data_IF_069421070276
#
_entry.id   IF_069421070276
#
_cell.length_a   1.000
_cell.length_b   1.000
_cell.length_c   1.000
_cell.angle_alpha   90.00
_cell.angle_beta   90.00
_cell.angle_gamma   90.00
#
_symmetry.space_group_name_H-M   'P 1'
#
loop_
_entity.id
_entity.type
_entity.pdbx_description
1 polymer ?
#
# COMPACT_ATOMS: atom_id res chain seq x y z
N UNK A 1 12.91 3.23 8.59
CA UNK A 1 12.19 3.42 9.96
C UNK A 1 11.03 2.94 9.15
N UNK A 2 9.84 2.18 9.72
CA UNK A 2 8.38 1.91 8.70
C UNK A 2 7.72 2.27 10.33
N UNK A 3 6.65 3.21 9.91
CA UNK A 3 5.80 3.37 11.04
C UNK A 3 4.32 3.75 10.14
N UNK A 4 3.43 3.60 11.26
CA UNK A 4 1.86 3.85 11.02
C UNK A 4 1.19 5.13 10.81
N UNK A 5 0.83 5.73 10.43
CA UNK A 5 -0.08 7.45 10.64
C UNK A 5 -1.30 7.43 11.28
N UNK A 6 -1.25 8.41 12.05
CA UNK A 6 -1.70 8.41 13.56
C UNK A 6 -1.02 7.84 14.59
N UNK A 7 0.01 6.83 14.67
CA UNK A 7 0.81 6.58 16.05
C UNK A 7 1.83 7.16 16.00
N UNK A 8 2.20 8.07 17.12
CA UNK A 8 3.62 8.25 17.51
C UNK A 8 4.83 7.55 17.64
N UNK A 9 6.07 7.92 16.93
CA UNK A 9 6.97 7.51 17.78
C UNK A 9 7.89 8.55 18.30
N UNK A 10 9.17 7.69 18.76
CA UNK A 10 10.02 8.42 19.00
C UNK A 10 11.84 8.38 18.47
N UNK A 11 11.96 9.33 18.57
CA UNK A 11 13.80 9.82 17.88
C UNK A 11 14.64 10.39 18.85
N UNK A 12 15.47 9.97 19.42
CA UNK A 12 16.85 11.08 19.88
C UNK A 12 17.46 11.61 18.99
N UNK A 13 17.89 13.12 19.50
CA UNK A 13 18.66 13.91 18.98
C UNK A 13 19.35 14.36 19.75
N UNK A 14 20.66 14.50 19.41
CA UNK A 14 22.06 15.01 20.05
C UNK A 14 22.18 16.04 19.96
N UNK A 15 22.34 17.38 20.34
CA UNK A 15 22.71 18.75 20.26
C UNK A 15 24.16 18.67 21.03
N UNK A 16 25.46 19.53 20.41
CA UNK A 16 26.59 19.87 20.92
C UNK A 16 26.18 20.94 21.91
N UNK A 17 25.52 21.54 22.34
CA UNK A 17 25.20 22.42 22.75
C UNK A 17 23.78 22.64 23.98
N UNK A 18 23.53 22.90 24.77
CA UNK A 18 22.15 23.04 25.80
C UNK A 18 21.19 23.70 24.58
N UNK A 19 19.93 23.24 24.48
CA UNK A 19 18.74 23.52 23.63
C UNK A 19 18.08 24.93 24.49
N UNK A 20 17.89 25.61 23.72
CA UNK A 20 17.04 26.87 23.96
C UNK A 20 15.84 26.83 22.66
N UNK A 21 14.85 26.62 23.31
CA UNK A 21 14.06 26.74 22.19
C UNK A 21 13.13 28.28 22.03
N UNK A 22 13.46 29.15 22.47
CA UNK A 22 12.99 30.48 22.87
C UNK A 22 14.32 31.42 21.94
N UNK A 23 14.96 31.29 21.79
CA UNK A 23 15.79 31.33 21.17
C UNK A 23 16.60 30.57 20.14
N UNK A 24 16.56 29.70 19.61
CA UNK A 24 16.83 29.21 18.34
C UNK A 24 15.69 28.02 18.84
N UNK A 25 14.44 27.59 17.80
CA UNK A 25 13.73 26.87 17.96
C UNK A 25 13.81 25.84 17.24
N UNK A 26 13.87 24.38 17.40
CA UNK A 26 13.92 23.30 16.26
C UNK A 26 13.26 22.81 15.15
N UNK A 27 13.25 22.91 14.09
CA UNK A 27 12.37 23.15 12.66
C UNK A 27 12.43 21.67 12.55
N UNK A 28 11.06 20.97 12.28
CA UNK A 28 11.23 19.76 11.26
C UNK A 28 10.60 19.50 9.78
N UNK A 29 11.25 19.41 9.28
CA UNK A 29 10.11 19.26 8.06
C UNK A 29 10.12 17.50 7.70
N UNK A 30 8.79 17.13 7.24
CA UNK A 30 8.74 15.96 6.45
C UNK A 30 8.18 15.90 4.97
N UNK A 31 9.14 15.17 4.24
CA UNK A 31 8.90 15.52 2.46
C UNK A 31 8.55 13.89 2.21
N UNK A 32 7.77 13.98 1.46
CA UNK A 32 7.02 12.77 0.64
C UNK A 32 6.14 13.37 -1.07
N UNK A 33 7.05 14.09 -1.18
CA UNK A 33 6.35 15.06 -2.27
C UNK A 33 5.43 16.16 -1.93
N UNK A 34 4.86 15.85 -0.65
CA UNK A 34 4.19 17.21 -0.39
C UNK A 34 5.14 17.64 0.65
N UNK A 35 5.17 18.86 1.07
CA UNK A 35 6.08 19.70 2.39
C UNK A 35 5.57 20.11 3.72
N UNK A 36 5.47 19.23 4.76
CA UNK A 36 5.65 19.41 6.11
C UNK A 36 6.66 19.89 7.05
N UNK A 37 6.23 21.18 7.66
CA UNK A 37 6.59 22.26 8.42
C UNK A 37 6.63 21.91 9.91
N UNK A 38 6.80 21.68 11.07
CA UNK A 38 6.67 21.46 12.75
C UNK A 38 8.05 21.86 13.03
N UNK A 39 7.59 21.50 15.02
CA UNK A 39 8.89 22.03 15.41
C UNK A 39 8.66 22.07 17.16
N UNK A 40 9.48 22.72 17.56
CA UNK A 40 9.34 23.43 18.78
C UNK A 40 10.03 24.43 19.47
N UNK A 41 9.58 25.58 19.81
CA UNK A 41 7.99 25.83 20.53
C UNK A 41 6.83 25.64 18.91
N UNK A 42 5.39 25.06 19.28
CA UNK A 42 4.44 25.00 18.58
C UNK A 42 4.18 26.48 17.83
N UNK A 43 5.27 27.68 18.01
CA UNK A 43 4.85 28.44 16.79
C UNK A 43 5.29 29.02 15.95
N UNK A 44 5.73 27.28 15.10
CA UNK A 44 6.77 27.58 13.71
C UNK A 44 5.78 27.92 12.84
N UNK A 45 5.58 28.80 11.51
CA UNK A 45 4.71 28.66 10.60
C UNK A 45 4.50 27.54 10.01
N UNK A 46 3.09 26.99 10.10
CA UNK A 46 2.38 25.78 9.62
C UNK A 46 2.64 26.11 8.13
N UNK A 47 3.19 24.49 7.57
CA UNK A 47 3.21 25.03 5.66
C UNK A 47 1.20 24.99 5.48
N UNK A 48 1.20 26.19 4.29
CA UNK A 48 -0.36 26.37 4.39
C UNK A 48 -1.13 24.99 3.78
N UNK A 49 -0.33 24.30 2.58
CA UNK A 49 -1.10 22.91 2.10
C UNK A 49 -0.70 21.52 2.79
N UNK A 50 -1.00 21.75 4.18
CA UNK A 50 -0.66 20.63 4.73
C UNK A 50 -2.30 20.78 5.51
N UNK A 51 -3.49 19.75 5.09
CA UNK A 51 -4.81 19.38 5.39
C UNK A 51 -4.53 19.01 6.99
N UNK A 52 -3.47 18.01 7.22
CA UNK A 52 -3.21 17.73 8.49
C UNK A 52 -1.57 17.80 8.80
N UNK A 53 -1.61 18.17 10.22
CA UNK A 53 -0.41 18.46 10.83
C UNK A 53 0.31 17.76 11.47
N UNK A 54 1.83 17.05 11.43
CA UNK A 54 2.96 16.39 12.37
C UNK A 54 2.73 17.14 13.50
N UNK A 55 2.47 16.62 14.70
CA UNK A 55 2.80 17.00 15.89
C UNK A 55 4.57 16.26 16.52
N UNK A 56 5.00 17.40 17.25
CA UNK A 56 6.16 16.79 18.25
C UNK A 56 5.88 17.60 19.21
N UNK A 57 6.63 16.80 20.22
CA UNK A 57 6.15 16.79 21.41
C UNK A 57 8.13 16.27 22.36
N UNK A 58 8.51 16.94 23.81
CA UNK A 58 9.41 16.87 23.59
C UNK A 58 9.65 15.98 25.04
N UNK A 59 9.84 14.90 25.25
CA UNK A 59 9.57 13.94 26.33
C UNK A 59 10.05 14.18 27.66
N UNK A 60 9.51 14.18 28.93
CA UNK A 60 9.76 14.41 29.75
C UNK A 60 11.57 13.85 30.66
N UNK A 61 11.95 12.89 29.67
CA UNK A 61 12.97 12.14 29.92
C UNK A 61 14.25 12.79 28.88
N UNK A 62 13.76 14.04 28.06
CA UNK A 62 14.93 14.69 27.71
C UNK A 62 15.53 15.38 28.55
N UNK A 63 17.27 15.86 28.44
CA UNK A 63 17.93 16.44 29.33
C UNK A 63 18.85 17.96 28.07
N UNK A 64 17.52 18.66 28.44
CA UNK A 64 17.91 19.60 27.47
C UNK A 64 19.37 20.85 27.79
N UNK A 65 19.59 20.67 28.79
CA UNK A 65 20.79 21.31 29.51
C UNK A 65 22.00 20.42 29.12
N UNK A 66 22.33 19.57 28.86
CA UNK A 66 23.00 18.04 28.08
C UNK A 66 22.84 18.31 26.69
N UNK A 67 21.73 19.03 25.53
CA UNK A 67 21.17 18.98 24.56
C UNK A 67 20.78 17.34 23.89
N UNK A 68 20.61 16.11 25.17
CA UNK A 68 19.87 15.15 24.38
C UNK A 68 18.80 14.81 24.94
N UNK A 69 17.74 15.04 23.31
CA UNK A 69 16.23 15.92 23.21
C UNK A 69 15.58 14.07 22.74
N UNK A 70 14.76 14.12 23.11
CA UNK A 70 14.16 12.77 23.21
C UNK A 70 12.71 13.02 22.59
N UNK A 71 12.41 13.10 21.31
CA UNK A 71 11.69 13.83 20.36
C UNK A 71 10.37 12.74 20.06
N UNK A 72 8.94 12.70 20.57
CA UNK A 72 7.72 12.28 20.02
C UNK A 72 7.39 12.74 19.01
N UNK A 73 7.31 12.18 17.50
CA UNK A 73 6.71 12.51 16.51
C UNK A 73 5.17 11.64 15.96
N UNK A 74 4.56 12.45 15.74
CA UNK A 74 3.10 11.93 15.10
C UNK A 74 2.48 12.03 14.40
N UNK A 75 2.92 11.47 13.05
CA UNK A 75 2.19 11.69 11.66
C UNK A 75 0.84 11.93 12.04
N UNK A 76 -0.45 12.88 11.20
CA UNK A 76 -1.79 12.56 11.31
C UNK A 76 -2.24 11.22 10.70
N UNK A 77 -3.68 11.36 11.39
CA UNK A 77 -4.05 9.59 10.94
C UNK A 77 -4.27 9.83 8.81
N UNK A 78 -4.60 10.96 8.64
CA UNK A 78 -4.75 11.04 7.47
C UNK A 78 -3.29 11.36 6.76
N UNK A 79 -2.33 11.69 7.29
CA UNK A 79 -1.08 11.75 6.16
C UNK A 79 -1.14 10.59 5.10
N UNK A 80 -0.70 11.30 3.79
CA UNK A 80 -0.39 10.48 2.78
C UNK A 80 0.79 9.08 3.21
N UNK A 81 0.58 8.35 2.59
CA UNK A 81 1.13 7.16 2.70
C UNK A 81 2.71 7.27 1.57
N UNK A 82 3.51 6.50 1.89
CA UNK A 82 4.70 6.45 0.92
C UNK A 82 6.34 6.78 1.87
N UNK A 83 7.15 6.95 0.85
CA UNK A 83 8.62 7.44 1.52
C UNK A 83 8.87 8.36 2.17
N UNK A 84 9.11 9.37 3.48
CA UNK A 84 9.40 10.13 3.82
C UNK A 84 11.03 10.62 4.28
N UNK A 85 11.12 11.61 3.95
CA UNK A 85 12.48 12.24 4.74
C UNK A 85 11.90 13.48 5.45
N UNK A 86 12.59 13.12 6.67
CA UNK A 86 12.77 13.82 8.19
C UNK A 86 13.64 14.23 8.67
N UNK A 87 13.83 15.85 7.91
CA UNK A 87 15.27 16.65 8.29
C UNK A 87 14.92 17.60 9.32
N UNK A 88 15.45 17.85 10.23
CA UNK A 88 15.86 18.70 11.20
C UNK A 88 16.78 20.01 11.11
N UNK A 89 16.39 21.30 11.38
CA UNK A 89 16.78 22.30 11.74
C UNK A 89 17.23 23.35 12.98
N UNK A 90 17.96 23.63 13.78
CA UNK A 90 18.52 23.93 14.63
C UNK A 90 19.50 25.28 13.88
N UNK A 91 19.52 26.38 14.36
CA UNK A 91 20.17 27.67 14.14
C UNK A 91 20.31 27.61 12.47
N UNK A 92 21.51 27.18 11.90
CA UNK A 92 22.22 27.11 10.61
C UNK A 92 22.46 25.73 10.29
N UNK A 93 22.35 24.77 11.30
CA UNK A 93 22.62 23.54 10.42
C UNK A 93 21.11 22.71 10.59
N UNK A 94 21.02 21.68 9.04
CA UNK A 94 20.10 21.30 9.06
C UNK A 94 20.87 19.98 8.50
N UNK A 95 20.00 18.46 9.16
CA UNK A 95 20.27 17.10 9.33
C UNK A 95 19.45 16.38 9.00
N UNK A 96 19.25 15.27 8.35
CA UNK A 96 18.66 13.89 8.20
C UNK A 96 18.19 13.47 9.73
N UNK A 97 17.50 13.51 10.11
CA UNK A 97 17.18 12.82 11.37
C UNK A 97 16.56 11.35 10.53
N UNK A 98 15.57 10.91 9.87
CA UNK A 98 15.40 9.63 9.71
C UNK A 98 14.50 9.58 8.07
N UNK A 99 14.71 8.39 7.53
CA UNK A 99 13.93 7.90 6.42
C UNK A 99 13.06 6.72 7.06
N UNK A 100 11.90 7.21 6.56
CA UNK A 100 10.79 6.94 7.11
C UNK A 100 9.95 6.08 5.76
N UNK A 101 8.86 5.49 6.22
CA UNK A 101 7.89 4.76 5.35
C UNK A 101 6.90 4.58 6.25
N UNK A 102 5.57 5.71 5.78
CA UNK A 102 4.02 5.48 6.76
C UNK A 102 3.54 5.22 6.16
N UNK A 103 2.83 4.12 6.85
CA UNK A 103 2.16 3.15 5.93
C UNK A 103 0.43 3.25 7.32
N UNK A 104 -1.01 3.08 6.32
CA UNK A 104 -1.67 3.36 7.22
C UNK A 104 -1.61 2.33 8.33
N UNK A 105 -2.73 2.70 9.18
CA UNK A 105 -2.92 2.62 10.81
C UNK A 105 -4.68 1.82 10.55
N UNK A 106 -4.45 0.68 11.20
CA UNK A 106 -5.72 0.10 10.68
C UNK A 106 -6.29 0.01 12.26
N UNK A 107 -5.28 0.38 13.22
CA UNK A 107 -5.16 0.54 15.01
C UNK A 107 -5.68 2.09 15.89
N UNK A 108 -5.39 2.61 14.56
CA UNK A 108 -5.56 4.06 14.97
C UNK A 108 -7.45 4.63 14.84
N UNK A 109 -8.13 4.91 15.94
CA UNK A 109 -9.18 5.30 15.75
C UNK A 109 -9.92 6.35 14.67
N UNK A 110 -8.73 7.49 14.79
CA UNK A 110 -9.03 8.59 13.61
C UNK A 110 -8.39 8.20 12.12
N UNK A 111 -8.33 6.92 11.70
CA UNK A 111 -7.69 6.33 10.47
C UNK A 111 -8.68 5.87 9.87
N UNK A 112 -8.87 6.53 8.60
CA UNK A 112 -10.51 5.59 7.42
C UNK A 112 -10.23 4.12 7.47
N UNK A 113 -8.88 3.90 7.84
CA UNK A 113 -9.15 2.14 7.89
C UNK A 113 -8.82 1.68 8.87
N UNK A 114 -9.63 2.40 9.75
CA UNK A 114 -9.30 1.57 11.10
C UNK A 114 -10.79 0.77 11.60
N UNK A 115 -10.12 -0.83 11.96
CA UNK A 115 -10.66 -1.90 12.52
C UNK A 115 -10.59 -2.11 14.10
N UNK A 116 -12.22 -2.12 14.85
CA UNK A 116 -12.20 -2.03 16.09
C UNK A 116 -11.83 -3.73 16.71
N UNK A 117 -12.02 -4.00 16.09
CA UNK A 117 -11.81 -6.19 16.19
C UNK A 117 -10.42 -6.24 15.77
N UNK A 118 -9.33 -6.91 17.48
CA UNK A 118 -7.66 -7.35 17.22
C UNK A 118 -8.31 -8.14 16.25
N UNK A 119 -9.20 -9.38 16.66
CA UNK A 119 -9.21 -10.77 15.45
C UNK A 119 -8.83 -10.46 14.07
N UNK A 120 -9.74 -9.31 13.88
CA UNK A 120 -10.04 -9.31 12.21
C UNK A 120 -8.41 -8.13 12.02
N UNK A 121 -8.07 -7.22 12.67
CA UNK A 121 -6.55 -6.79 12.75
C UNK A 121 -5.64 -7.83 11.90
N UNK A 122 -5.51 -8.91 13.33
CA UNK A 122 -4.37 -10.15 12.67
C UNK A 122 -5.05 -10.66 11.76
N UNK A 123 -6.38 -10.75 11.11
CA UNK A 123 -6.50 -11.78 10.05
C UNK A 123 -6.20 -10.99 9.28
N UNK A 124 -6.54 -9.60 8.95
CA UNK A 124 -6.88 -8.80 7.76
C UNK A 124 -5.73 -8.18 7.57
N UNK A 125 -5.09 -7.69 8.33
CA UNK A 125 -2.97 -6.79 7.97
C UNK A 125 -2.01 -7.86 8.47
N UNK A 126 -2.35 -8.90 9.72
CA UNK A 126 -1.01 -9.09 9.62
C UNK A 126 -0.88 -10.44 9.32
N UNK A 127 -1.85 -11.51 9.11
CA UNK A 127 -1.62 -12.72 8.37
C UNK A 127 -1.27 -12.70 7.62
N UNK A 128 0.00 -13.70 6.98
CA UNK A 128 0.96 -13.82 5.66
C UNK A 128 0.42 -14.90 5.17
N UNK A 129 -0.59 -15.83 5.81
CA UNK A 129 -1.49 -17.11 5.09
C UNK A 129 -2.67 -17.02 5.03
N UNK A 130 -3.06 -17.22 4.10
CA UNK A 130 -4.73 -17.07 3.22
C UNK A 130 -4.71 -18.36 2.72
N UNK A 131 -6.29 -18.54 3.03
CA UNK A 131 -6.88 -19.85 1.97
C UNK A 131 -7.46 -18.69 0.41
N UNK A 132 -7.46 -19.58 -0.38
CA UNK A 132 -8.14 -18.88 -1.91
C UNK A 132 -9.34 -20.18 -2.31
N UNK A 133 -10.12 -19.80 -2.17
CA UNK A 133 -11.45 -20.98 -2.65
C UNK A 133 -11.44 -20.92 -4.34
N UNK A 134 -11.93 -22.22 -4.80
CA UNK A 134 -11.58 -22.39 -6.26
C UNK A 134 -12.50 -23.46 -6.20
N UNK A 135 -12.02 -23.96 -7.75
CA UNK A 135 -13.58 -25.21 -8.15
C UNK A 135 -14.73 -24.95 -8.87
N UNK A 136 -16.24 -25.30 -8.39
CA UNK A 136 -17.22 -25.06 -8.84
C UNK A 136 -18.23 -24.62 -8.19
N UNK A 137 -19.22 -24.21 -7.64
CA UNK A 137 -20.42 -24.33 -6.41
C UNK A 137 -20.69 -25.47 -6.17
N UNK A 138 -20.48 -26.79 -6.64
CA UNK A 138 -20.57 -28.00 -6.38
C UNK A 138 -19.93 -29.22 -5.60
N UNK A 139 -17.89 -28.04 -5.97
CA UNK A 139 -16.98 -29.12 -5.46
C UNK A 139 -16.34 -27.62 -5.04
N UNK A 140 -16.43 -26.98 -4.03
CA UNK A 140 -15.23 -26.07 -3.69
C UNK A 140 -13.91 -26.79 -3.26
N UNK A 141 -13.62 -26.24 -4.12
CA UNK A 141 -11.52 -26.24 -3.39
C UNK A 141 -10.98 -25.41 -2.90
N UNK A 142 -10.17 -25.74 -1.90
CA UNK A 142 -9.00 -24.24 -0.95
C UNK A 142 -7.53 -24.73 -1.62
N UNK A 143 -7.01 -23.61 -2.00
CA UNK A 143 -5.71 -23.58 -2.54
C UNK A 143 -5.12 -23.12 -0.98
N UNK A 144 -4.12 -23.00 -0.60
CA UNK A 144 -3.20 -22.33 0.07
C UNK A 144 -2.29 -21.24 -0.47
N UNK A 145 -2.74 -19.48 -0.01
CA UNK A 145 -2.13 -18.96 -0.53
C UNK A 145 -1.11 -17.97 0.63
N UNK A 146 0.43 -17.94 0.07
CA UNK A 146 1.22 -17.43 0.92
C UNK A 146 1.53 -15.34 0.59
N UNK A 147 0.96 -14.59 1.34
CA UNK A 147 0.62 -13.48 0.81
C UNK A 147 1.97 -12.56 1.49
N UNK A 148 2.88 -13.07 2.18
CA UNK A 148 4.29 -12.96 2.07
C UNK A 148 4.40 -11.38 2.45
N UNK A 149 3.72 -10.35 3.17
CA UNK A 149 3.63 -8.98 2.88
C UNK A 149 5.00 -8.50 3.78
N UNK A 150 5.33 -9.55 4.69
CA UNK A 150 6.66 -8.88 5.78
C UNK A 150 7.86 -9.66 4.98
N UNK A 151 7.74 -10.09 3.68
CA UNK A 151 9.38 -10.90 3.21
C UNK A 151 10.03 -9.57 3.02
N UNK A 152 11.58 -9.78 2.61
CA UNK A 152 12.48 -9.00 2.25
C UNK A 152 12.04 -8.15 1.23
N UNK A 153 12.44 -7.07 1.08
CA UNK A 153 11.99 -5.72 -0.07
C UNK A 153 10.61 -5.36 -0.22
N UNK A 154 9.71 -5.93 0.20
CA UNK A 154 8.49 -6.02 0.04
C UNK A 154 7.98 -4.09 0.29
N UNK A 155 8.48 -3.98 1.55
CA UNK A 155 7.80 -2.56 1.42
C UNK A 155 8.53 -1.55 0.51
N UNK A 156 9.98 -1.66 -0.51
CA UNK A 156 9.77 -1.03 -1.16
C UNK A 156 9.42 -1.68 -2.82
N UNK A 157 9.14 -3.02 -2.82
CA UNK A 157 8.02 -3.40 -4.01
C UNK A 157 6.77 -2.66 -3.97
N UNK A 158 5.91 -2.78 -2.43
CA UNK A 158 4.93 -2.08 -2.62
C UNK A 158 4.98 -0.92 -3.52
N UNK A 159 5.93 0.07 -2.58
CA UNK A 159 6.18 1.62 -2.76
C UNK A 159 6.33 1.71 -4.24
N UNK A 160 7.02 0.96 -4.81
CA UNK A 160 7.34 1.38 -6.02
C UNK A 160 6.25 1.02 -7.30
N UNK A 161 5.39 0.34 -6.96
CA UNK A 161 4.43 -0.13 -7.95
C UNK A 161 3.16 1.67 -7.65
N UNK A 162 3.15 2.18 -6.66
CA UNK A 162 3.15 2.94 -6.76
C UNK A 162 3.54 4.44 -7.56
N UNK A 163 4.53 4.44 -7.32
CA UNK A 163 5.57 5.32 -8.07
C UNK A 163 5.40 5.07 -10.14
N UNK A 164 4.95 4.04 -10.08
CA UNK A 164 5.14 3.68 -11.38
C UNK A 164 3.79 3.39 -12.39
N UNK A 165 3.25 4.05 -11.72
CA UNK A 165 1.47 4.26 -11.68
C UNK A 165 1.15 5.58 -12.93
N UNK A 166 -0.01 5.77 -14.14
CA UNK A 166 -0.01 6.34 -14.93
C UNK A 166 0.15 7.70 -14.49
N UNK A 167 -0.70 7.58 -13.33
CA UNK A 167 -1.27 9.01 -12.65
C UNK A 167 -0.16 9.36 -11.90
N UNK A 168 0.96 8.78 -11.58
CA UNK A 168 2.47 9.07 -10.46
C UNK A 168 3.17 9.66 -11.82
N UNK A 169 3.15 9.23 -13.25
CA UNK A 169 3.62 9.39 -14.47
C UNK A 169 3.83 10.76 -14.89
N UNK A 170 2.36 11.02 -15.15
CA UNK A 170 1.79 12.56 -15.19
C UNK A 170 1.40 13.61 -14.34
N UNK A 171 1.89 13.58 -13.01
CA UNK A 171 1.52 14.44 -12.18
C UNK A 171 2.29 13.72 -10.36
N UNK A 172 3.43 13.44 -10.39
CA UNK A 172 3.80 13.02 -9.17
C UNK A 172 3.70 13.41 -8.07
N UNK A 173 3.72 14.78 -7.57
CA UNK A 173 3.28 15.63 -6.73
C UNK A 173 1.40 15.69 -6.07
N UNK A 174 0.37 15.50 -7.39
CA UNK A 174 -0.49 15.44 -7.05
C UNK A 174 -0.94 14.23 -6.37
N UNK A 175 -0.02 13.11 -7.75
CA UNK A 175 -0.57 11.84 -7.03
C UNK A 175 -0.15 11.40 -5.44
N UNK A 176 1.58 11.83 -5.45
CA UNK A 176 1.44 11.80 -4.21
C UNK A 176 0.45 11.77 -2.86
N UNK A 177 -0.19 13.14 -3.34
CA UNK A 177 -0.99 14.07 -2.05
C UNK A 177 -2.14 12.91 -1.81
N UNK A 178 -2.55 12.16 -3.01
CA UNK A 178 -4.03 11.73 -2.81
C UNK A 178 -3.42 10.05 -1.97
N UNK A 179 -2.33 9.89 -1.98
CA UNK A 179 -2.44 8.60 -1.46
C UNK A 179 -2.66 9.09 0.44
N UNK A 180 -3.24 9.84 0.71
CA UNK A 180 -3.62 9.96 1.74
C UNK A 180 -4.95 8.85 2.00
N UNK A 181 -5.31 8.95 0.90
CA UNK A 181 -6.99 8.12 0.57
C UNK A 181 -7.18 6.89 0.34
N UNK A 182 -7.23 6.14 1.26
CA UNK A 182 -7.15 4.08 1.25
C UNK A 182 -8.17 3.92 -0.11
N UNK A 183 -9.16 4.71 -0.41
CA UNK A 183 -9.91 4.80 -2.05
C UNK A 183 -9.39 4.79 -2.97
N UNK A 184 -8.68 6.02 -3.07
CA UNK A 184 -7.88 6.54 -4.28
C UNK A 184 -6.75 5.38 -4.41
N UNK A 185 -6.00 5.34 -3.29
CA UNK A 185 -5.20 3.88 -3.89
C UNK A 185 -4.87 2.36 -3.63
N UNK A 186 -6.67 1.69 -3.21
CA UNK A 186 -7.18 0.93 -3.97
C UNK A 186 -7.23 0.87 -5.35
N UNK A 187 -7.99 1.92 -5.96
CA UNK A 187 -8.05 2.30 -7.39
C UNK A 187 -7.01 2.22 -8.13
N UNK A 188 -5.77 3.01 -7.30
CA UNK A 188 -4.57 2.83 -8.49
C UNK A 188 -3.52 1.39 -8.48
N UNK A 189 -3.53 0.60 -7.20
CA UNK A 189 -3.13 -1.07 -6.78
C UNK A 189 -3.92 -1.88 -7.69
N UNK A 190 -5.15 -1.79 -7.88
CA UNK A 190 -6.40 -2.53 -8.66
C UNK A 190 -6.01 -2.33 -10.65
N UNK A 191 -5.91 -1.64 -10.70
CA UNK A 191 -5.37 -0.98 -11.90
C UNK A 191 -3.56 -1.38 -12.16
N UNK A 192 -2.96 -1.45 -11.34
CA UNK A 192 -1.86 -1.65 -11.59
C UNK A 192 -1.65 -3.09 -11.70
N UNK A 193 -2.74 -3.95 -11.08
CA UNK A 193 -2.65 -5.36 -11.50
C UNK A 193 -2.32 -6.46 -12.83
N UNK A 194 -3.36 -5.50 -13.46
CA UNK A 194 -3.52 -5.69 -14.70
C UNK A 194 -3.19 -5.36 -15.85
N UNK A 195 -1.45 -6.26 -16.36
CA UNK A 195 -1.51 -5.39 -17.56
C UNK A 195 -1.69 -4.88 -18.75
N UNK A 196 -3.07 -5.04 -19.06
CA UNK A 196 -3.79 -4.77 -20.16
C UNK A 196 -3.19 -3.37 -20.68
N UNK A 197 -2.88 -2.53 -20.22
CA UNK A 197 -2.41 -1.02 -20.36
C UNK A 197 -1.32 -0.75 -20.11
N UNK A 198 -0.22 -1.28 -20.71
CA UNK A 198 1.62 -1.69 -20.60
C UNK A 198 2.38 -1.57 -18.93
N UNK A 199 1.21 -0.87 -17.97
CA UNK A 199 2.13 -0.43 -16.69
C UNK A 199 1.44 -1.73 -15.78
N UNK A 200 0.96 -2.56 -15.82
CA UNK A 200 0.74 -3.69 -14.87
C UNK A 200 1.80 -4.83 -14.41
N UNK A 201 1.65 -5.18 -13.25
CA UNK A 201 2.36 -6.24 -13.01
C UNK A 201 2.36 -7.93 -13.08
N UNK A 202 1.20 -8.01 -13.63
CA UNK A 202 1.04 -9.59 -13.94
C UNK A 202 0.38 -9.40 -15.32
N UNK A 203 0.67 -10.36 -16.36
CA UNK A 203 -0.20 -11.09 -17.75
C UNK A 203 -0.79 -11.88 -17.57
N UNK A 204 -2.18 -11.44 -18.14
CA UNK A 204 -3.90 -11.86 -17.80
C UNK A 204 -3.22 -13.34 -18.83
N UNK A 205 -4.01 -14.58 -18.57
CA UNK A 205 -3.72 -15.54 -19.60
C UNK A 205 -4.72 -16.81 -19.01
N UNK A 206 -6.21 -17.01 -19.59
CA UNK A 206 -6.89 -17.89 -19.33
C UNK A 206 -6.87 -19.21 -20.16
N UNK A 207 -6.47 -19.58 -21.06
CA UNK A 207 -5.96 -20.60 -22.14
C UNK A 207 -4.44 -21.09 -22.03
N UNK A 208 -4.45 -22.18 -22.30
CA UNK A 208 -2.92 -22.32 -23.02
C UNK A 208 -2.69 -22.37 -25.04
N UNK A 209 -1.36 -22.19 -25.06
CA UNK A 209 0.04 -22.34 -24.10
C UNK A 209 0.38 -21.85 -23.64
N UNK A 210 1.23 -21.68 -22.10
CA UNK A 210 1.40 -20.90 -21.52
C UNK A 210 2.97 -20.47 -21.97
N UNK A 211 3.46 -20.30 -23.15
CA UNK A 211 5.11 -19.92 -23.49
C UNK A 211 5.44 -18.50 -22.72
N UNK A 212 6.72 -18.70 -22.34
CA UNK A 212 7.43 -17.58 -22.07
C UNK A 212 7.06 -17.05 -20.13
N UNK A 213 6.26 -17.94 -19.52
CA UNK A 213 5.93 -17.62 -18.41
C UNK A 213 5.35 -18.72 -17.66
N UNK A 214 5.02 -18.98 -16.47
CA UNK A 214 4.25 -19.78 -15.59
C UNK A 214 2.73 -20.18 -16.09
N UNK A 215 2.52 -21.08 -15.70
CA UNK A 215 1.24 -21.47 -15.69
C UNK A 215 0.58 -20.65 -14.89
N UNK A 216 -1.01 -20.09 -14.47
CA UNK A 216 -1.37 -19.69 -13.47
C UNK A 216 -1.60 -20.28 -11.69
N UNK A 217 -2.03 -22.03 -12.11
CA UNK A 217 -1.95 -22.86 -10.89
C UNK A 217 -0.45 -22.95 -10.45
N UNK A 218 0.94 -22.61 -10.81
CA UNK A 218 2.18 -22.50 -10.28
C UNK A 218 1.91 -22.25 -9.44
N UNK A 219 1.72 -20.60 -9.14
CA UNK A 219 1.72 -20.29 -8.15
C UNK A 219 0.88 -20.36 -6.79
N UNK A 220 1.93 -20.48 -5.85
CA UNK A 220 1.35 -20.68 -4.33
C UNK A 220 1.68 -19.64 -3.43
N UNK A 221 1.92 -18.21 -3.60
CA UNK A 221 1.75 -16.84 -3.30
C UNK A 221 2.37 -15.85 -3.77
N UNK A 222 2.31 -14.63 -3.23
CA UNK A 222 2.39 -12.96 -3.78
C UNK A 222 4.07 -12.96 -4.51
N UNK A 223 4.84 -12.98 -3.49
CA UNK A 223 6.10 -12.81 -2.99
C UNK A 223 7.20 -13.03 -3.99
N UNK A 224 7.21 -14.16 -4.82
CA UNK A 224 7.86 -14.47 -5.81
C UNK A 224 7.46 -13.48 -6.93
N UNK A 225 5.99 -13.73 -7.48
CA UNK A 225 5.44 -12.35 -8.47
C UNK A 225 5.93 -10.92 -8.35
N UNK A 226 5.87 -10.59 -7.23
CA UNK A 226 6.08 -9.57 -7.11
C UNK A 226 7.47 -8.77 -7.05
N UNK A 227 8.24 -9.63 -6.00
CA UNK A 227 9.77 -9.63 -6.50
C UNK A 227 10.71 -9.74 -7.96
N UNK A 228 9.48 -10.72 -8.65
CA UNK A 228 10.49 -10.92 -10.23
C UNK A 228 10.13 -9.76 -11.09
N UNK A 229 8.68 -9.07 -10.86
CA UNK A 229 8.35 -8.32 -11.20
C UNK A 229 9.08 -7.18 -11.19
N UNK A 230 9.57 -6.91 -10.01
CA UNK A 230 10.68 -5.59 -9.41
C UNK A 230 12.00 -5.78 -10.11
N UNK A 231 12.43 -7.10 -9.80
CA UNK A 231 13.72 -7.47 -10.64
C UNK A 231 13.49 -7.08 -12.54
N UNK A 232 12.62 -7.83 -13.14
CA UNK A 232 12.86 -7.52 -14.43
C UNK A 232 12.73 -6.10 -14.57
N UNK A 233 12.61 -5.48 -14.00
CA UNK A 233 12.30 -3.69 -14.68
C UNK A 233 10.63 -3.13 -14.83
N UNK A 234 9.93 -3.90 -13.63
CA UNK A 234 8.53 -3.45 -13.69
C UNK A 234 8.33 -3.75 -14.88
N UNK A 235 8.35 -4.76 -15.49
CA UNK A 235 7.78 -5.68 -16.96
C UNK A 235 7.31 -6.81 -16.14
N UNK A 236 5.72 -7.37 -17.02
CA UNK A 236 4.86 -7.88 -16.52
C UNK A 236 4.87 -9.54 -16.02
N UNK A 237 5.08 -9.93 -15.06
CA UNK A 237 5.45 -11.31 -14.87
C UNK A 237 4.44 -12.04 -15.32
N UNK A 238 4.66 -12.92 -16.27
CA UNK A 238 3.80 -14.13 -17.03
C UNK A 238 3.58 -15.38 -16.02
N UNK A 239 2.69 -15.69 -15.99
CA UNK A 239 1.17 -15.40 -16.13
C UNK A 239 0.13 -15.86 -14.68
N UNK A 240 -1.07 -15.13 -14.66
CA UNK A 240 -1.76 -15.02 -14.29
C UNK A 240 -3.28 -15.34 -14.07
N UNK A 241 -3.84 -15.51 -13.40
CA UNK A 241 -5.69 -15.32 -13.52
C UNK A 241 -6.12 -14.79 -12.42
N UNK A 242 -7.43 -14.90 -12.03
CA UNK A 242 -8.27 -14.30 -11.32
C UNK A 242 -7.90 -14.42 -9.70
N UNK A 243 -8.23 -15.64 -9.54
CA UNK A 243 -7.58 -15.99 -8.04
C UNK A 243 -5.87 -15.32 -7.54
N UNK A 244 -4.78 -15.08 -8.77
CA UNK A 244 -3.46 -15.03 -8.85
C UNK A 244 -3.74 -13.30 -8.79
N UNK A 245 -4.63 -12.68 -9.16
CA UNK A 245 -4.44 -11.33 -9.31
C UNK A 245 -5.23 -10.64 -8.01
N UNK A 246 -6.00 -11.73 -7.46
CA UNK A 246 -6.80 -11.02 -6.04
C UNK A 246 -5.32 -11.65 -5.28
N UNK A 247 -4.70 -12.82 -5.05
CA UNK A 247 -4.10 -13.03 -4.00
C UNK A 247 -2.71 -11.39 -4.25
N UNK A 248 -2.18 -11.58 -5.00
CA UNK A 248 -1.37 -9.87 -4.66
C UNK A 248 -1.93 -9.02 -4.69
N UNK A 249 -2.99 -8.32 -4.91
CA UNK A 249 -3.79 -7.77 -4.59
C UNK A 249 -4.02 -7.69 -3.30
N UNK A 250 -4.23 -8.76 -2.48
CA UNK A 250 -4.47 -9.01 -0.79
C UNK A 250 -2.86 -8.39 -0.84
N UNK A 251 -1.74 -9.18 -0.41
CA UNK A 251 -0.33 -8.84 0.12
C UNK A 251 0.12 -7.29 -0.22
N UNK A 252 -0.40 -6.47 -1.61
CA UNK A 252 -0.39 -5.43 -1.88
C UNK A 252 -0.72 -4.70 -0.51
N UNK A 253 -2.29 -5.02 -0.49
CA UNK A 253 -3.28 -4.28 0.56
C UNK A 253 -2.90 -4.41 1.89
N UNK A 254 -2.55 -5.34 2.30
CA UNK A 254 -2.31 -5.75 3.82
C UNK A 254 -0.81 -5.10 3.69
N UNK A 255 -0.19 -4.99 2.96
CA UNK A 255 1.47 -4.41 3.32
C UNK A 255 1.34 -3.34 3.62
N UNK A 256 0.60 -2.48 3.00
CA UNK A 256 0.05 -0.83 2.96
C UNK A 256 -0.60 -0.28 4.22
N UNK A 257 -0.74 -1.49 5.15
CA UNK A 257 -1.88 -0.68 6.21
C UNK A 257 -3.36 -0.80 5.83
N UNK A 258 -3.84 -1.54 4.63
CA UNK A 258 -5.20 -1.83 4.40
C UNK A 258 -5.75 -2.92 4.77
N UNK A 259 -6.89 -2.78 5.42
CA UNK A 259 -7.32 -4.48 5.63
C UNK A 259 -7.72 -5.07 4.91
N UNK A 260 -7.19 -6.33 4.42
CA UNK A 260 -7.70 -7.01 2.58
C UNK A 260 -8.31 -8.31 3.20
N UNK A 261 -9.05 -9.01 2.39
CA UNK A 261 -9.43 -10.38 2.10
C UNK A 261 -9.53 -10.94 0.69
N UNK A 262 -9.12 -11.96 0.59
CA UNK A 262 -9.80 -12.41 -1.00
C UNK A 262 -11.18 -13.22 -0.63
N UNK A 263 -11.82 -12.87 -1.91
CA UNK A 263 -13.15 -13.56 -2.12
C UNK A 263 -13.41 -14.05 -3.40
N UNK A 264 -13.91 -15.25 -3.17
CA UNK A 264 -14.62 -15.89 -4.39
C UNK A 264 -16.08 -16.03 -4.42
N UNK A 265 -16.28 -15.61 -5.51
CA UNK A 265 -17.44 -16.10 -6.36
C UNK A 265 -17.52 -16.86 -7.66
N UNK A 266 -18.68 -17.84 -7.09
CA UNK A 266 -18.92 -18.86 -8.37
C UNK A 266 -20.17 -18.88 -8.89
N UNK A 267 -20.15 -18.89 -10.11
CA UNK A 267 -21.18 -18.57 -11.28
C UNK A 267 -21.23 -17.41 -11.50
N UNK A 268 -20.00 -16.64 -11.68
CA UNK A 268 -20.05 -15.55 -11.49
C UNK A 268 -20.14 -15.07 -12.92
N UNK A 269 -21.45 -14.04 -12.83
CA UNK A 269 -21.52 -13.50 -14.34
C UNK A 269 -20.16 -12.34 -15.04
N UNK A 270 -19.87 -12.81 -15.72
CA UNK A 270 -18.94 -11.17 -16.08
C UNK A 270 -20.22 -10.43 -17.67
N UNK A 271 -20.90 -9.72 -17.02
CA UNK A 271 -21.36 -8.86 -18.31
C UNK A 271 -20.77 -7.79 -18.56
N UNK A 272 -20.57 -8.32 -19.62
CA UNK A 272 -19.93 -7.25 -20.91
C UNK A 272 -20.43 -5.60 -20.95
N UNK A 273 -21.92 -5.39 -20.99
CA UNK A 273 -22.89 -4.32 -21.60
C UNK A 273 -23.81 -3.59 -20.37
N UNK A 274 -23.13 -4.17 -18.99
CA UNK A 274 -24.07 -3.62 -17.80
C UNK A 274 -25.51 -3.91 -17.64
N UNK A 275 -26.53 -4.52 -18.90
CA UNK A 275 -28.04 -4.59 -19.01
C UNK A 275 -28.28 -5.87 -18.14
N UNK A 276 -27.93 -6.52 -17.08
CA UNK A 276 -27.96 -7.57 -16.28
C UNK A 276 -28.53 -9.11 -17.13
N UNK A 277 -27.81 -9.17 -18.10
CA UNK A 277 -28.83 -10.26 -18.78
C UNK A 277 -27.54 -10.56 -19.36
N UNK A 278 -27.35 -12.02 -19.10
CA UNK A 278 -26.43 -12.86 -19.55
C UNK A 278 -26.40 -14.01 -20.65
N UNK A 279 -26.20 -13.85 -22.05
CA UNK A 279 -26.86 -14.34 -22.98
C UNK A 279 -25.69 -15.71 -23.58
N UNK A 280 -26.69 -16.56 -23.27
CA UNK A 280 -25.82 -18.21 -23.57
C UNK A 280 -26.57 -18.78 -25.07
N UNK A 281 -25.65 -18.80 -26.19
CA UNK A 281 -25.73 -19.11 -27.20
C UNK A 281 -25.43 -21.02 -27.44
N UNK A 282 -26.29 -21.61 -27.39
CA UNK A 282 -25.75 -23.10 -27.94
C UNK A 282 -26.25 -23.91 -29.35
N UNK A 283 -25.33 -23.95 -29.74
CA UNK A 283 -25.53 -25.04 -31.49
C UNK A 283 -26.84 -25.95 -31.29
N UNK A 284 -27.40 -26.21 -32.22
CA UNK A 284 -28.88 -26.91 -32.65
C UNK A 284 -28.78 -28.27 -31.26
N UNK A 285 -27.49 -28.84 -31.38
CA UNK A 285 -27.02 -30.31 -30.63
C UNK A 285 -27.13 -29.91 -29.04
N UNK A 286 -26.45 -28.54 -28.41
CA UNK A 286 -26.32 -28.55 -27.01
C UNK A 286 -25.07 -28.50 -26.90
N UNK A 287 -24.16 -29.42 -27.44
CA UNK A 287 -22.85 -29.68 -27.22
C UNK A 287 -21.76 -28.72 -26.84
N UNK A 288 -22.09 -27.66 -27.19
CA UNK A 288 -21.04 -26.15 -27.66
C UNK A 288 -21.55 -25.42 -27.24
N UNK A 289 -21.35 -24.29 -26.05
CA UNK A 289 -21.58 -22.62 -26.21
C UNK A 289 -20.69 -22.10 -27.10
N UNK A 290 -21.36 -21.33 -27.71
CA UNK A 290 -20.78 -20.07 -28.88
C UNK A 290 -19.95 -18.91 -28.04
N UNK A 291 -18.77 -18.70 -28.18
CA UNK A 291 -18.13 -17.76 -27.55
C UNK A 291 -19.08 -16.19 -27.66
N UNK A 292 -19.21 -15.86 -26.62
CA UNK A 292 -20.36 -14.35 -26.66
C UNK A 292 -19.40 -13.72 -25.66
N UNK A 293 -19.48 -12.20 -26.11
CA UNK A 293 -18.51 -11.14 -24.56
C UNK A 293 -19.14 -11.52 -23.19
N UNK A 294 -20.17 -11.73 -23.09
CA UNK A 294 -20.76 -12.04 -21.41
C UNK A 294 -20.81 -13.74 -21.51
N UNK A 295 -20.30 -14.03 -20.31
CA UNK A 295 -20.20 -15.23 -19.98
C UNK A 295 -20.23 -15.58 -18.38
N UNK A 296 -20.25 -16.75 -17.95
CA UNK A 296 -20.33 -17.39 -16.51
C UNK A 296 -19.52 -17.48 -16.16
N UNK A 297 -18.54 -17.68 -15.30
CA UNK A 297 -17.12 -18.27 -14.77
C UNK A 297 -17.31 -18.94 -13.36
#
# INVERSE_FOLDING_TARGET
LIVRRGQPFTVKVELTEPFKPDFYPLTITAVTGLYSCFGIPDKIQRSPSAEAVWKVELEKRSYPLTGSLNLTITPPADAPIGEYNLTTRYRDEETLLANLVVLFNPWCPDDSVSICDEAETQEYVMNEHGIIYKGSGDYLISIHWDFGQFEEDMAKICLKILDVNPKHLENPAKDASAHCNPIYLSRVVSAMINSGDEYGFLGGRWAGPFWGGDEPSHWSGSYHILKRWHNIGCHPVKYGQCWVFAGVMCSVMRLLGIPCRVVTNYQSAHDSNKNLIIDVYHADYGVRENETKDSVW
#
